data_IF_918735116267
#
_entry.id   IF_918735116267
#
_cell.length_a   1.000
_cell.length_b   1.000
_cell.length_c   1.000
_cell.angle_alpha   90.00
_cell.angle_beta   90.00
_cell.angle_gamma   90.00
#
_symmetry.space_group_name_H-M   'P 1'
#
loop_
_entity.id
_entity.type
_entity.pdbx_description
1 polymer ?
#
# COMPACT_ATOMS: atom_id res chain seq x y z
N UNK A 1 15.77 32.20 -14.65
CA UNK A 1 15.54 31.28 -15.01
C UNK A 1 14.22 30.78 -14.33
N UNK A 2 13.07 30.29 -15.14
CA UNK A 2 11.85 30.44 -14.55
C UNK A 2 11.78 29.05 -13.06
N UNK A 3 11.29 29.41 -12.48
CA UNK A 3 10.71 28.58 -11.39
C UNK A 3 9.35 28.14 -11.79
N UNK A 4 9.38 27.07 -12.20
CA UNK A 4 8.42 25.97 -12.46
C UNK A 4 7.50 25.98 -10.77
N UNK A 5 6.27 25.89 -10.60
CA UNK A 5 5.19 26.42 -9.64
C UNK A 5 5.26 24.64 -9.06
N UNK A 6 5.24 23.73 -10.29
CA UNK A 6 5.14 22.73 -9.90
C UNK A 6 6.78 22.17 -10.09
N UNK A 7 6.94 21.40 -8.92
CA UNK A 7 7.51 20.66 -8.38
C UNK A 7 7.82 19.50 -9.11
N UNK A 8 9.05 18.71 -8.83
CA UNK A 8 9.43 17.61 -9.48
C UNK A 8 8.43 16.32 -9.03
N UNK A 9 7.44 15.93 -9.80
CA UNK A 9 6.17 14.87 -9.56
C UNK A 9 6.98 13.68 -8.93
N UNK A 10 6.58 12.79 -7.82
CA UNK A 10 6.92 11.69 -7.22
C UNK A 10 6.88 10.74 -8.13
N UNK A 11 8.03 9.54 -7.96
CA UNK A 11 8.72 8.72 -8.73
C UNK A 11 6.94 7.61 -8.34
N UNK A 12 6.06 6.99 -9.39
CA UNK A 12 5.60 6.68 -9.85
C UNK A 12 5.65 5.53 -10.52
N UNK A 13 6.38 4.97 -10.69
CA UNK A 13 7.05 3.54 -11.26
C UNK A 13 6.37 2.72 -10.51
N UNK A 14 5.03 2.03 -10.85
CA UNK A 14 4.78 0.41 -9.49
C UNK A 14 5.95 -0.42 -9.79
N UNK A 15 6.24 -1.18 -8.56
CA UNK A 15 7.34 -2.12 -8.06
C UNK A 15 6.30 -3.35 -8.22
N UNK A 16 6.60 -4.01 -8.84
CA UNK A 16 5.97 -5.56 -8.78
C UNK A 16 6.65 -6.79 -7.95
N UNK A 17 5.85 -6.51 -6.96
CA UNK A 17 6.31 -8.18 -5.97
C UNK A 17 5.53 -9.36 -6.38
N UNK A 18 6.85 -10.42 -6.06
CA UNK A 18 6.28 -11.58 -6.28
C UNK A 18 6.16 -12.42 -5.18
N UNK A 19 5.00 -12.86 -4.18
CA UNK A 19 4.44 -13.49 -3.39
C UNK A 19 4.00 -14.65 -3.28
N UNK A 20 4.58 -15.79 -2.18
CA UNK A 20 3.78 -16.81 -2.13
C UNK A 20 2.97 -16.95 -0.56
N UNK A 21 1.19 -16.75 -0.73
CA UNK A 21 0.89 -17.12 0.11
C UNK A 21 0.24 -18.54 0.19
N UNK A 22 -0.49 -18.91 1.67
CA UNK A 22 -1.05 -20.14 1.62
C UNK A 22 -2.04 -20.46 1.63
N UNK A 23 -2.58 -21.50 1.37
CA UNK A 23 -3.87 -21.83 0.78
C UNK A 23 -5.33 -21.16 1.41
N UNK A 24 -4.84 -21.22 2.68
CA UNK A 24 -5.95 -20.58 3.65
C UNK A 24 -6.01 -18.97 3.66
N UNK A 25 -5.19 -18.03 3.26
CA UNK A 25 -5.07 -16.82 2.52
C UNK A 25 -5.64 -16.89 1.35
N UNK A 26 -5.12 -17.84 0.28
CA UNK A 26 -5.69 -17.42 -1.12
C UNK A 26 -7.42 -17.55 -0.60
N UNK A 27 -8.30 -18.53 -0.13
CA UNK A 27 -9.53 -18.69 0.26
C UNK A 27 -10.06 -17.64 0.65
N UNK A 28 -9.77 -17.27 1.72
CA UNK A 28 -9.91 -15.99 2.46
C UNK A 28 -9.94 -14.31 1.55
N UNK A 29 -9.00 -14.50 0.41
CA UNK A 29 -8.88 -13.55 -0.60
C UNK A 29 -10.03 -13.59 -1.73
N UNK A 30 -10.33 -14.63 -1.93
CA UNK A 30 -11.60 -15.27 -2.91
C UNK A 30 -12.48 -14.77 -2.26
N UNK A 31 -12.89 -14.97 -1.13
CA UNK A 31 -13.97 -15.08 -0.67
C UNK A 31 -14.61 -12.96 -0.45
N UNK A 32 -13.41 -12.46 0.19
CA UNK A 32 -13.17 -10.44 -0.02
C UNK A 32 -13.97 -10.27 -1.17
N UNK A 33 -13.18 -10.90 -2.56
CA UNK A 33 -13.68 -10.27 -3.49
C UNK A 33 -14.96 -10.34 -3.91
N UNK A 34 -15.47 -11.60 -3.80
CA UNK A 34 -16.40 -11.90 -3.95
C UNK A 34 -17.77 -10.87 -3.41
N UNK A 35 -17.83 -11.11 -1.68
CA UNK A 35 -18.27 -10.18 -1.34
C UNK A 35 -17.95 -8.63 -1.64
N UNK A 36 -16.96 -8.15 -2.04
CA UNK A 36 -16.77 -7.13 -2.82
C UNK A 36 -17.37 -6.72 -3.97
N UNK A 37 -17.67 -7.62 -4.66
CA UNK A 37 -18.23 -7.84 -6.00
C UNK A 37 -19.47 -7.52 -5.83
N UNK A 38 -20.13 -8.15 -4.61
CA UNK A 38 -21.80 -8.36 -4.50
C UNK A 38 -22.30 -6.97 -3.73
N UNK A 39 -20.86 -6.32 -2.75
CA UNK A 39 -21.15 -4.89 -1.93
C UNK A 39 -21.37 -3.64 -2.90
N UNK A 40 -20.61 -3.79 -3.82
CA UNK A 40 -20.53 -2.88 -5.16
C UNK A 40 -20.37 -2.62 -6.39
N UNK A 41 -21.01 -4.34 -6.69
CA UNK A 41 -21.93 -4.66 -8.11
C UNK A 41 -20.62 -4.67 -8.96
N UNK A 42 -19.61 -4.71 -8.64
CA UNK A 42 -18.15 -5.06 -9.58
C UNK A 42 -17.55 -6.00 -9.06
N UNK A 43 -16.87 -6.83 -9.88
CA UNK A 43 -16.10 -7.79 -9.92
C UNK A 43 -14.43 -7.06 -10.25
N UNK A 44 -13.35 -7.22 -8.90
CA UNK A 44 -12.18 -6.72 -9.25
C UNK A 44 -11.72 -8.20 -8.86
N UNK A 45 -10.37 -8.13 -9.78
CA UNK A 45 -9.01 -9.25 -9.17
C UNK A 45 -8.67 -8.61 -7.61
N UNK A 46 -8.75 -9.93 -7.27
CA UNK A 46 -7.83 -9.95 -5.86
C UNK A 46 -6.49 -9.46 -5.62
N UNK A 47 -5.84 -9.21 -7.23
CA UNK A 47 -4.51 -8.16 -7.42
C UNK A 47 -4.52 -7.25 -7.21
N UNK A 48 -6.01 -6.68 -8.02
CA UNK A 48 -6.14 -5.34 -7.99
C UNK A 48 -6.50 -4.73 -6.30
N UNK A 49 -7.02 -5.72 -5.73
CA UNK A 49 -7.60 -5.29 -4.09
C UNK A 49 -6.35 -5.18 -2.79
N UNK A 50 -5.48 -6.21 -3.63
CA UNK A 50 -4.39 -6.70 -2.76
C UNK A 50 -3.92 -5.03 -2.23
N UNK A 51 -2.90 -3.98 -2.88
CA UNK A 51 -2.62 -2.80 -3.07
C UNK A 51 -3.16 -1.96 -1.88
N UNK A 52 -4.81 -1.93 -2.18
CA UNK A 52 -5.46 -1.01 -1.26
C UNK A 52 -5.87 -1.89 0.00
N UNK A 53 -6.19 -3.07 0.03
CA UNK A 53 -5.66 -3.70 1.77
C UNK A 53 -4.08 -3.54 2.20
N UNK A 54 -3.45 -3.39 1.85
CA UNK A 54 -2.06 -3.48 2.26
C UNK A 54 -2.01 -1.48 2.55
N UNK A 55 -2.33 -1.22 2.22
CA UNK A 55 -2.40 0.81 1.96
C UNK A 55 -3.29 0.75 3.17
N UNK A 56 -4.59 0.10 3.40
CA UNK A 56 -5.44 -0.07 4.58
C UNK A 56 -4.77 -0.15 5.90
N UNK A 57 -4.13 -1.68 5.55
CA UNK A 57 -3.60 -2.15 6.73
C UNK A 57 -2.49 -1.46 7.55
N UNK A 58 -2.10 -0.94 6.91
CA UNK A 58 -0.26 -0.08 7.16
C UNK A 58 -0.76 1.26 7.54
N UNK A 59 -1.96 1.81 6.98
CA UNK A 59 -2.17 3.47 7.87
C UNK A 59 -3.11 3.16 9.05
N UNK A 60 -3.45 2.06 8.82
CA UNK A 60 -4.41 1.58 10.37
C UNK A 60 -3.68 1.41 11.37
N UNK A 61 -2.37 0.51 11.20
CA UNK A 61 -1.35 0.08 12.11
C UNK A 61 -0.42 1.57 12.57
N UNK A 62 -1.26 1.98 13.71
CA UNK A 62 -0.70 3.47 14.40
C UNK A 62 0.52 2.64 15.56
N UNK A 63 1.14 1.86 15.94
CA UNK A 63 2.52 1.21 15.91
C UNK A 63 3.33 1.25 14.87
N UNK A 64 3.25 0.71 13.79
CA UNK A 64 4.11 1.08 12.56
C UNK A 64 4.42 2.47 11.88
N UNK A 65 3.19 3.04 12.34
CA UNK A 65 3.13 4.74 12.05
C UNK A 65 3.95 5.26 12.57
N UNK A 66 3.91 5.16 13.69
CA UNK A 66 5.16 6.05 14.80
C UNK A 66 6.37 5.51 14.44
N UNK A 67 6.75 3.97 14.57
CA UNK A 67 8.37 3.47 14.12
C UNK A 67 8.63 4.01 13.28
N UNK A 68 8.02 4.14 12.25
CA UNK A 68 8.07 4.75 10.46
C UNK A 68 8.83 6.08 11.01
N UNK A 69 7.74 6.87 11.63
CA UNK A 69 8.08 8.50 11.50
C UNK A 69 9.77 8.57 12.52
N UNK A 70 9.65 7.44 13.72
CA UNK A 70 10.89 7.42 14.51
C UNK A 70 11.97 7.38 13.61
N UNK A 71 12.04 6.88 13.08
CA UNK A 71 12.71 5.95 12.23
C UNK A 71 13.60 7.09 10.78
N UNK A 72 12.46 7.75 10.40
CA UNK A 72 12.63 9.23 9.48
C UNK A 72 14.16 10.36 10.18
N UNK A 73 13.10 10.20 11.57
CA UNK A 73 13.74 11.38 11.86
C UNK A 73 14.94 11.26 12.30
N UNK A 74 15.53 9.71 12.75
CA UNK A 74 16.72 9.03 12.50
C UNK A 74 18.13 9.33 11.93
N UNK A 75 17.25 8.96 10.59
CA UNK A 75 17.82 9.14 8.94
C UNK A 75 18.72 10.67 8.83
N UNK A 76 17.71 11.45 9.44
CA UNK A 76 17.65 13.12 8.80
C UNK A 76 19.04 13.98 10.04
N UNK A 77 19.12 12.98 11.09
CA UNK A 77 19.55 13.71 12.45
C UNK A 77 21.81 13.17 11.97
N UNK A 78 21.16 11.86 11.23
CA UNK A 78 22.70 11.15 11.25
C UNK A 78 23.34 11.62 10.04
N UNK A 79 22.78 12.40 8.99
CA UNK A 79 23.37 13.02 7.61
C UNK A 79 23.94 14.70 8.06
N UNK A 80 23.92 14.71 8.92
CA UNK A 80 24.88 16.66 9.47
C UNK A 80 25.77 16.58 10.23
#
# INVERSE_FOLDING_TARGET
MVELKLGKLPDRTPVKLAITITPDLHQALADYAALYADTYDREEPVAELIPAMLAAFLEGDRGFQKARQDRRQTHITQST
#
